data_IF_001125028454
#
_entry.id   IF_001125028454
#
_cell.length_a   1.000
_cell.length_b   1.000
_cell.length_c   1.000
_cell.angle_alpha   90.00
_cell.angle_beta   90.00
_cell.angle_gamma   90.00
#
_symmetry.space_group_name_H-M   'P 1'
#
loop_
_entity.id
_entity.type
_entity.pdbx_description
1 polymer ?
#
# COMPACT_ATOMS: atom_id res chain seq x y z
N UNK A 1 34.47 -40.56 -19.22
CA UNK A 1 34.69 -39.16 -19.26
C UNK A 1 33.44 -38.47 -20.72
N UNK A 2 33.25 -39.45 -21.46
CA UNK A 2 33.02 -38.77 -22.93
C UNK A 2 31.26 -38.92 -22.41
N UNK A 3 30.36 -39.82 -21.57
CA UNK A 3 29.17 -39.25 -20.91
C UNK A 3 28.27 -37.96 -20.25
N UNK A 4 29.83 -37.52 -19.30
CA UNK A 4 29.75 -36.34 -18.84
C UNK A 4 29.45 -35.25 -19.08
N UNK A 5 30.36 -34.87 -20.39
CA UNK A 5 30.03 -33.82 -21.37
C UNK A 5 28.44 -33.61 -22.45
N UNK A 6 28.58 -34.59 -22.57
CA UNK A 6 27.28 -34.91 -23.27
C UNK A 6 25.82 -34.31 -22.22
N UNK A 7 25.65 -34.59 -20.95
CA UNK A 7 24.83 -34.18 -20.26
C UNK A 7 24.75 -32.67 -19.54
N UNK A 8 26.22 -32.08 -20.01
CA UNK A 8 26.62 -30.52 -19.57
C UNK A 8 26.47 -29.54 -20.61
N UNK A 9 26.13 -30.23 -22.20
CA UNK A 9 25.56 -29.76 -23.09
C UNK A 9 23.92 -29.88 -23.22
N UNK A 10 23.54 -30.60 -22.74
CA UNK A 10 21.86 -30.39 -23.12
C UNK A 10 21.84 -30.25 -22.17
N UNK A 11 22.04 -29.50 -20.49
CA UNK A 11 21.48 -27.93 -19.74
C UNK A 11 21.82 -26.75 -20.34
N UNK A 12 22.92 -27.18 -21.09
CA UNK A 12 23.49 -25.13 -21.79
C UNK A 12 22.24 -24.95 -22.56
N UNK A 13 21.73 -25.93 -23.72
CA UNK A 13 20.91 -25.25 -24.69
C UNK A 13 19.18 -25.22 -24.34
N UNK A 14 19.15 -25.25 -23.16
CA UNK A 14 17.66 -24.92 -22.71
C UNK A 14 17.27 -24.00 -22.11
N UNK A 15 18.27 -22.96 -22.08
CA UNK A 15 18.56 -21.70 -21.66
C UNK A 15 18.32 -20.47 -22.59
N UNK A 16 18.27 -21.01 -24.09
CA UNK A 16 17.60 -19.89 -24.96
C UNK A 16 16.60 -19.51 -25.42
N UNK A 17 15.45 -20.55 -24.97
CA UNK A 17 13.94 -20.49 -25.61
C UNK A 17 12.76 -20.07 -24.46
N UNK A 18 13.51 -19.25 -23.69
CA UNK A 18 12.45 -18.35 -22.86
C UNK A 18 12.64 -17.02 -22.72
N UNK A 19 12.46 -16.66 -24.29
CA UNK A 19 12.15 -15.13 -24.36
C UNK A 19 10.92 -14.98 -24.79
N UNK A 20 10.57 -14.53 -23.31
CA UNK A 20 9.56 -13.39 -23.27
C UNK A 20 8.49 -12.94 -24.24
N UNK A 21 7.33 -13.54 -24.73
CA UNK A 21 6.21 -12.80 -25.68
C UNK A 21 6.42 -11.63 -24.90
N UNK A 22 6.57 -10.34 -25.24
CA UNK A 22 6.56 -9.09 -24.90
C UNK A 22 5.00 -9.09 -24.86
N UNK A 23 4.48 -8.60 -23.31
CA UNK A 23 2.97 -8.48 -23.12
C UNK A 23 2.69 -7.91 -23.53
N UNK A 24 1.23 -7.31 -24.42
CA UNK A 24 0.66 -6.15 -25.26
C UNK A 24 0.99 -4.69 -24.53
N UNK A 25 1.33 -3.77 -25.21
CA UNK A 25 1.60 -2.65 -23.85
C UNK A 25 0.09 -1.67 -23.60
N UNK A 26 0.24 -1.65 -22.68
CA UNK A 26 -1.07 -1.82 -21.71
C UNK A 26 -1.34 -0.34 -22.13
N UNK A 27 -2.51 -0.18 -22.59
CA UNK A 27 -2.97 1.38 -23.06
C UNK A 27 -2.90 2.38 -21.86
N UNK A 28 -2.49 3.00 -21.85
CA UNK A 28 -2.58 4.03 -21.04
C UNK A 28 -3.65 5.49 -20.80
N UNK A 29 -4.59 4.73 -21.26
CA UNK A 29 -6.39 5.58 -21.29
C UNK A 29 -6.78 5.22 -19.99
N UNK A 30 -6.65 4.29 -19.35
CA UNK A 30 -7.39 3.69 -17.88
C UNK A 30 -7.17 4.66 -16.70
N UNK A 31 -5.40 5.14 -16.97
CA UNK A 31 -5.17 5.80 -15.24
C UNK A 31 -5.87 6.58 -14.62
N UNK A 32 -6.53 7.65 -15.23
CA UNK A 32 -6.91 8.69 -14.39
C UNK A 32 -8.25 8.41 -13.92
N UNK A 33 -9.03 7.31 -14.67
CA UNK A 33 -10.47 6.80 -14.41
C UNK A 33 -10.16 6.13 -13.27
N UNK A 34 -9.53 5.15 -13.23
CA UNK A 34 -8.84 3.99 -12.34
C UNK A 34 -8.57 4.65 -10.71
N UNK A 35 -7.45 6.08 -11.10
CA UNK A 35 -7.28 7.22 -9.94
C UNK A 35 -8.77 7.25 -9.25
N UNK A 36 -9.62 8.08 -9.58
CA UNK A 36 -11.06 8.54 -9.59
C UNK A 36 -11.53 7.22 -9.13
N UNK A 37 -11.38 5.99 -9.03
CA UNK A 37 -12.41 5.35 -8.68
C UNK A 37 -11.73 4.74 -7.31
N UNK A 38 -10.32 4.70 -7.26
CA UNK A 38 -9.33 4.16 -5.95
C UNK A 38 -9.55 5.87 -4.87
N UNK A 39 -9.79 6.63 -5.43
CA UNK A 39 -10.05 8.11 -4.30
C UNK A 39 -11.71 7.98 -3.71
N UNK A 40 -12.64 7.40 -4.44
CA UNK A 40 -13.84 7.12 -4.00
C UNK A 40 -13.67 5.77 -3.06
N UNK A 41 -13.05 4.70 -3.26
CA UNK A 41 -12.75 3.70 -2.33
C UNK A 41 -12.34 4.63 -0.88
N UNK A 42 -10.95 4.99 -0.84
CA UNK A 42 -10.55 5.83 0.10
C UNK A 42 -11.66 6.57 1.14
N UNK A 43 -12.42 7.28 0.25
CA UNK A 43 -13.38 8.11 1.08
C UNK A 43 -14.74 7.31 1.35
N UNK A 44 -15.14 6.24 0.68
CA UNK A 44 -16.45 5.66 1.07
C UNK A 44 -15.92 4.59 2.34
N UNK A 45 -14.55 4.38 2.53
CA UNK A 45 -13.69 3.37 3.54
C UNK A 45 -13.07 4.30 5.18
N UNK A 46 -13.58 5.24 4.30
CA UNK A 46 -12.60 6.66 5.80
C UNK A 46 -11.20 6.04 6.08
N UNK A 47 -10.58 6.02 5.24
CA UNK A 47 -9.29 5.62 5.78
C UNK A 47 -8.36 6.28 6.07
N UNK A 48 -8.04 7.33 5.31
CA UNK A 48 -7.30 8.61 5.90
C UNK A 48 -7.33 8.94 7.34
N UNK A 49 -8.39 8.89 7.57
CA UNK A 49 -8.79 9.22 9.22
C UNK A 49 -8.61 7.60 9.95
N UNK A 50 -8.69 6.02 9.63
CA UNK A 50 -8.44 5.48 10.04
C UNK A 50 -6.77 5.84 10.07
N UNK A 51 -5.75 5.74 9.19
CA UNK A 51 -4.31 5.53 8.30
C UNK A 51 -4.09 6.75 9.77
N UNK A 52 -4.58 8.11 10.37
CA UNK A 52 -3.82 9.37 10.66
C UNK A 52 -4.36 8.64 12.31
N UNK A 53 -5.23 7.92 12.65
CA UNK A 53 -5.31 7.55 14.19
C UNK A 53 -4.48 6.14 14.57
N UNK A 54 -4.25 5.10 13.32
CA UNK A 54 -3.07 4.27 13.02
C UNK A 54 -2.13 4.53 13.76
N UNK A 55 -1.21 5.90 13.32
CA UNK A 55 -0.32 6.22 12.89
C UNK A 55 -0.51 7.10 14.44
N UNK A 56 -1.35 7.78 14.83
CA UNK A 56 -1.22 8.35 15.97
C UNK A 56 -1.08 7.23 17.41
N UNK A 57 -1.86 6.12 17.78
CA UNK A 57 -1.45 5.06 18.30
C UNK A 57 -0.22 4.42 18.61
N UNK A 58 0.45 4.17 17.49
CA UNK A 58 1.55 3.65 17.34
C UNK A 58 2.77 4.55 17.88
N UNK A 59 2.81 6.02 17.40
CA UNK A 59 3.82 7.09 18.02
C UNK A 59 3.21 6.98 19.65
N UNK A 60 2.35 7.27 19.66
CA UNK A 60 1.87 7.69 21.40
C UNK A 60 2.32 5.90 21.80
N UNK A 61 2.39 4.90 21.20
CA UNK A 61 2.54 3.78 21.89
C UNK A 61 4.43 3.62 22.41
N UNK A 62 5.06 4.20 21.13
CA UNK A 62 6.56 4.47 21.27
C UNK A 62 6.64 5.61 22.27
N UNK A 63 6.26 6.33 21.99
CA UNK A 63 6.65 8.11 23.23
C UNK A 63 6.23 7.34 24.42
N UNK A 64 4.96 6.03 24.87
CA UNK A 64 5.45 5.94 26.29
C UNK A 64 6.55 4.74 26.67
N UNK A 65 6.91 4.05 26.01
CA UNK A 65 7.72 2.90 25.86
C UNK A 65 9.45 3.93 25.83
N UNK A 66 9.51 4.69 25.15
CA UNK A 66 10.65 5.47 25.61
C UNK A 66 10.78 6.67 26.09
N UNK A 67 9.32 7.01 27.21
CA UNK A 67 9.37 8.30 27.87
C UNK A 67 9.75 9.19 27.06
N UNK A 68 9.46 9.71 26.06
CA UNK A 68 9.16 11.26 24.85
C UNK A 68 8.43 11.85 25.95
N UNK A 69 9.26 13.27 25.91
CA UNK A 69 8.07 14.61 26.35
C UNK A 69 7.29 15.09 25.34
N UNK A 70 6.28 15.47 25.81
CA UNK A 70 5.06 15.87 25.23
C UNK A 70 4.69 16.42 23.71
N UNK A 71 6.22 17.32 23.75
CA UNK A 71 6.31 18.69 22.67
C UNK A 71 7.19 17.37 21.69
N UNK A 72 8.24 16.63 22.02
CA UNK A 72 8.47 15.30 20.88
C UNK A 72 7.46 14.95 20.28
N UNK A 73 6.85 14.31 21.10
CA UNK A 73 5.76 13.51 20.88
C UNK A 73 4.40 13.85 19.64
N UNK A 74 4.69 15.20 20.35
CA UNK A 74 3.07 16.14 19.65
C UNK A 74 4.12 16.61 18.19
N UNK A 75 5.44 16.60 17.70
CA UNK A 75 5.97 17.42 16.74
C UNK A 75 6.15 15.80 15.82
N UNK A 76 6.04 14.93 16.45
CA UNK A 76 5.96 13.72 15.51
C UNK A 76 4.79 13.52 15.19
N UNK A 77 3.93 13.55 15.69
CA UNK A 77 2.29 13.34 15.58
C UNK A 77 1.85 14.39 14.26
N UNK A 78 2.47 15.11 14.58
CA UNK A 78 2.42 16.58 13.55
C UNK A 78 2.86 16.53 12.08
N UNK A 79 3.74 15.84 12.23
CA UNK A 79 4.17 15.06 11.13
C UNK A 79 3.47 14.06 10.37
N UNK A 80 2.87 13.13 10.81
CA UNK A 80 1.77 12.51 10.06
C UNK A 80 1.28 12.94 8.99
N UNK A 81 1.10 12.50 7.29
CA UNK A 81 0.83 12.65 6.33
C UNK A 81 0.29 11.84 6.08
N UNK A 82 -0.64 12.26 5.09
CA UNK A 82 -1.17 10.92 4.71
C UNK A 82 -0.98 11.05 2.69
N UNK A 83 -0.73 12.10 2.64
CA UNK A 83 0.14 12.18 1.11
C UNK A 83 1.46 11.25 0.61
N UNK A 84 2.08 11.07 1.73
CA UNK A 84 3.04 10.27 1.60
C UNK A 84 2.80 8.65 1.48
N UNK A 85 1.79 8.02 2.33
CA UNK A 85 1.33 6.79 2.29
C UNK A 85 0.37 6.74 0.89
N UNK A 86 -0.41 7.66 0.69
CA UNK A 86 -1.36 7.52 -0.33
C UNK A 86 -0.78 6.65 -1.60
N UNK A 87 0.35 6.82 -2.30
CA UNK A 87 0.91 6.20 -3.18
C UNK A 87 0.89 4.50 -2.86
N UNK A 88 0.95 4.10 -1.79
CA UNK A 88 0.70 2.61 -1.14
C UNK A 88 -0.37 2.22 -1.65
N UNK A 89 -1.57 3.30 -1.72
CA UNK A 89 -2.85 2.55 -1.76
C UNK A 89 -3.22 2.77 -3.65
N UNK A 90 -2.60 3.20 -4.25
CA UNK A 90 -2.71 3.19 -5.57
C UNK A 90 -1.95 1.70 -6.49
N UNK A 91 -0.82 1.75 -5.71
CA UNK A 91 0.04 0.43 -6.14
C UNK A 91 -0.61 -1.07 -5.62
N UNK A 92 -1.42 -1.18 -4.61
CA UNK A 92 -1.61 -2.06 -4.07
C UNK A 92 -3.20 -2.60 -5.26
N UNK A 93 -3.67 -1.18 -5.83
CA UNK A 93 -4.76 -1.36 -7.19
C UNK A 93 -4.32 -1.39 -8.72
N UNK A 94 -3.03 -1.02 -8.35
CA UNK A 94 -1.96 -0.98 -10.28
C UNK A 94 -2.86 -1.86 -10.95
N UNK A 95 -2.95 -2.94 -10.95
CA UNK A 95 -3.26 -4.68 -11.21
C UNK A 95 -4.38 -4.36 -11.45
N UNK A 96 -5.95 -3.78 -10.61
CA UNK A 96 -7.02 -4.07 -10.83
C UNK A 96 -7.56 -3.65 -12.22
N UNK A 97 -8.40 -4.20 -12.67
CA UNK A 97 -9.72 -3.43 -14.09
C UNK A 97 -10.16 -2.97 -13.45
N UNK A 98 -10.47 -1.40 -13.86
CA UNK A 98 -11.73 -0.71 -14.01
C UNK A 98 -13.13 -1.13 -13.50
N UNK A 99 -13.15 -2.41 -14.03
CA UNK A 99 -14.61 -3.09 -13.52
C UNK A 99 -14.44 -3.81 -12.03
N UNK A 100 -13.37 -4.41 -11.80
CA UNK A 100 -13.20 -4.46 -10.20
C UNK A 100 -13.07 -3.78 -9.37
N UNK A 101 -12.47 -2.28 -9.88
CA UNK A 101 -12.60 -1.02 -9.09
C UNK A 101 -13.95 -0.62 -8.48
N UNK A 102 -14.71 -0.79 -9.55
CA UNK A 102 -16.30 -0.39 -9.19
C UNK A 102 -17.17 -1.14 -8.48
N UNK A 103 -16.43 -2.63 -8.40
CA UNK A 103 -16.82 -3.73 -7.64
C UNK A 103 -16.74 -2.89 -6.20
N UNK A 104 -15.41 -3.28 -5.98
CA UNK A 104 -14.80 -2.46 -4.48
C UNK A 104 -15.43 -1.64 -4.22
N UNK A 105 -15.76 -0.35 -4.77
CA UNK A 105 -16.15 0.96 -4.69
C UNK A 105 -17.30 0.46 -3.68
N UNK A 106 -18.63 -0.19 -4.38
CA UNK A 106 -19.72 -0.59 -4.40
C UNK A 106 -19.98 -1.50 -2.83
N UNK A 107 -19.48 -2.02 -3.21
CA UNK A 107 -19.29 -3.14 -1.76
C UNK A 107 -18.83 -2.64 -0.50
N UNK A 108 -17.65 -1.73 -0.76
CA UNK A 108 -17.40 -1.08 0.48
C UNK A 108 -18.03 -0.19 0.98
N UNK A 109 -18.46 0.58 -0.02
CA UNK A 109 -19.59 1.74 0.04
C UNK A 109 -21.17 1.26 1.21
N UNK A 110 -21.67 0.11 0.34
CA UNK A 110 -23.04 -0.36 1.56
C UNK A 110 -22.24 -1.44 2.42
N UNK A 111 -21.00 -1.95 2.86
CA UNK A 111 -20.94 -2.54 4.05
C UNK A 111 -20.83 -1.46 5.25
N UNK A 112 -20.00 -0.38 4.81
CA UNK A 112 -19.67 1.32 5.78
C UNK A 112 -20.75 1.95 5.89
N UNK A 113 -21.62 1.90 5.02
CA UNK A 113 -22.91 2.60 5.07
C UNK A 113 -23.46 2.64 6.51
N UNK A 114 -23.64 2.00 7.37
CA UNK A 114 -24.03 1.39 8.86
C UNK A 114 -23.13 1.98 9.57
N UNK A 115 -21.65 1.91 9.39
CA UNK A 115 -20.40 2.06 10.67
C UNK A 115 -20.24 3.56 10.61
N UNK A 116 -20.32 3.76 11.70
CA UNK A 116 -20.33 5.76 12.39
C UNK A 116 -19.18 5.80 12.17
N UNK A 117 -17.97 4.81 13.03
CA UNK A 117 -16.81 5.19 13.38
C UNK A 117 -15.74 4.59 12.49
N UNK A 118 -14.77 5.62 11.98
CA UNK A 118 -13.66 5.63 11.05
C UNK A 118 -13.06 3.87 11.35
N UNK A 119 -12.45 4.18 12.73
CA UNK A 119 -11.76 2.42 13.11
C UNK A 119 -13.02 1.00 13.21
N UNK A 120 -14.17 1.32 12.48
CA UNK A 120 -15.25 -0.14 12.24
C UNK A 120 -15.23 -0.07 11.22
N UNK A 121 -14.87 1.20 9.97
CA UNK A 121 -14.92 0.82 8.69
C UNK A 121 -14.24 -0.53 8.15
N UNK A 122 -14.05 -0.97 7.50
CA UNK A 122 -13.80 -1.60 6.68
C UNK A 122 -12.88 -1.63 5.34
N UNK A 123 -11.95 -1.83 5.09
CA UNK A 123 -11.15 -1.85 3.87
C UNK A 123 -10.43 -2.76 3.32
N UNK A 124 -10.52 -2.90 1.83
CA UNK A 124 -9.58 -4.18 1.34
C UNK A 124 -8.34 -3.78 1.20
N UNK A 125 -8.00 -4.67 2.48
CA UNK A 125 -6.55 -4.38 3.12
C UNK A 125 -5.59 -5.58 2.52
N UNK A 126 -4.58 -5.37 2.46
CA UNK A 126 -3.56 -6.56 1.83
C UNK A 126 -2.38 -6.42 2.82
N UNK A 127 -1.93 -7.81 2.43
CA UNK A 127 -0.10 -7.82 3.35
C UNK A 127 0.79 -6.50 2.97
N UNK A 128 0.26 -6.10 1.24
CA UNK A 128 1.42 -4.94 0.97
C UNK A 128 1.48 -3.63 2.03
N UNK A 129 -0.09 -2.99 2.09
CA UNK A 129 -0.63 -2.64 2.46
C UNK A 129 -0.26 -2.10 4.09
N UNK A 130 -0.06 -3.83 4.70
CA UNK A 130 -0.12 -3.42 6.15
C UNK A 130 1.37 -3.08 6.11
N UNK A 131 2.40 -3.96 5.85
CA UNK A 131 3.66 -3.67 5.69
C UNK A 131 4.27 -2.35 5.42
N UNK A 132 3.39 -1.80 4.26
CA UNK A 132 3.54 -0.28 3.79
C UNK A 132 3.35 0.75 4.86
N UNK A 133 2.14 0.59 5.50
CA UNK A 133 1.50 1.15 6.41
C UNK A 133 2.95 1.38 8.03
N UNK A 134 2.88 -0.04 8.16
CA UNK A 134 4.17 -0.53 9.20
C UNK A 134 5.55 0.54 8.72
N UNK A 135 6.34 0.64 8.04
CA UNK A 135 7.12 0.79 7.21
C UNK A 135 7.14 2.11 7.37
N UNK A 136 6.24 3.06 6.59
CA UNK A 136 6.03 4.44 7.27
C UNK A 136 5.88 5.22 8.50
N UNK A 137 5.06 4.44 9.38
CA UNK A 137 5.19 4.79 10.85
C UNK A 137 6.26 4.77 11.30
N UNK A 138 6.95 3.40 11.37
CA UNK A 138 7.99 3.43 11.61
C UNK A 138 9.59 4.93 11.15
N UNK A 139 9.25 5.08 9.78
CA UNK A 139 10.10 6.27 9.06
C UNK A 139 9.22 7.60 9.86
N UNK A 140 8.05 7.80 10.03
CA UNK A 140 8.07 9.11 10.87
C UNK A 140 8.45 9.22 12.51
N UNK A 141 7.99 7.77 13.35
CA UNK A 141 9.14 7.66 14.66
C UNK A 141 10.42 7.74 14.48
N UNK A 142 10.89 7.79 13.57
CA UNK A 142 13.13 8.29 13.11
C UNK A 142 12.71 9.31 12.65
N UNK A 143 11.60 10.06 12.94
CA UNK A 143 12.07 11.46 12.52
C UNK A 143 12.27 12.35 11.00
N UNK A 144 11.91 10.93 10.11
CA UNK A 144 11.95 11.54 8.25
C UNK A 144 10.78 12.63 7.86
N UNK A 145 10.21 12.64 8.91
CA UNK A 145 9.16 13.81 7.99
C UNK A 145 8.64 15.41 9.11
N UNK A 146 10.00 15.18 9.88
CA UNK A 146 9.73 16.38 10.60
C UNK A 146 10.40 17.60 9.91
N UNK A 147 9.70 18.44 9.32
CA UNK A 147 9.96 19.70 9.29
C UNK A 147 11.12 20.32 10.00
N UNK A 148 12.40 20.67 9.62
CA UNK A 148 13.43 21.82 10.48
C UNK A 148 13.09 23.27 11.07
#
# INVERSE_FOLDING_TARGET
MKHLFFYFFLCAASLFEAQETIPPPIKASSSHTKSIIIDKIIIATDFENYFTEYCKRKINQKANEDSWDKNKTNKIIQSVNFKFYKPSIYNAFAFDSEENLKEIFELFKKINTNRQHSMSKLFPFDALLQYNLEGYVKMVIDGKYIEN
#
